data_IF_121471517389
#
_entry.id   IF_121471517389
#
_cell.length_a   1.000
_cell.length_b   1.000
_cell.length_c   1.000
_cell.angle_alpha   90.00
_cell.angle_beta   90.00
_cell.angle_gamma   90.00
#
_symmetry.space_group_name_H-M   'P 1'
#
loop_
_entity.id
_entity.type
_entity.pdbx_description
1 polymer ?
#
# COMPACT_ATOMS: atom_id res chain seq x y z
N UNK A 1 -9.77 -2.16 36.61
CA UNK A 1 -8.89 -1.19 36.72
C UNK A 1 -9.39 -0.07 35.44
N UNK A 2 -9.91 1.24 36.28
CA UNK A 2 -9.75 2.18 35.15
C UNK A 2 -9.15 2.48 33.90
N UNK A 3 -9.90 3.00 33.03
CA UNK A 3 -8.50 2.93 31.67
C UNK A 3 -7.78 4.44 31.62
N UNK A 4 -6.90 4.58 32.05
CA UNK A 4 -6.33 5.78 32.15
C UNK A 4 -6.51 7.08 31.58
N UNK A 5 -7.15 8.02 32.68
CA UNK A 5 -7.56 9.55 32.44
C UNK A 5 -6.98 10.43 31.31
N UNK A 6 -5.67 9.91 30.58
CA UNK A 6 -4.54 10.77 30.35
C UNK A 6 -5.12 10.60 29.01
N UNK A 7 -4.55 12.02 28.18
CA UNK A 7 -5.15 12.70 26.89
C UNK A 7 -4.52 11.64 26.01
N UNK A 8 -4.97 10.66 25.47
CA UNK A 8 -4.47 9.80 24.53
C UNK A 8 -4.82 10.75 23.52
N UNK A 9 -3.18 10.99 22.88
CA UNK A 9 -3.18 11.79 21.33
C UNK A 9 -3.86 10.72 20.46
N UNK A 10 -3.64 9.91 20.61
CA UNK A 10 -4.29 8.57 19.91
C UNK A 10 -5.87 8.30 19.78
N UNK A 11 -6.60 8.30 18.53
CA UNK A 11 -8.27 7.97 18.82
C UNK A 11 -8.55 6.82 19.19
N UNK A 12 -9.04 5.96 20.31
CA UNK A 12 -9.62 5.05 20.79
C UNK A 12 -10.36 4.46 19.67
N UNK A 13 -10.79 4.46 18.86
CA UNK A 13 -11.41 4.01 17.33
C UNK A 13 -10.58 3.11 16.70
N UNK A 14 -9.13 4.06 16.78
CA UNK A 14 -7.96 3.10 15.87
C UNK A 14 -7.34 1.84 16.73
N UNK A 15 -7.58 1.89 18.49
CA UNK A 15 -7.01 0.96 18.80
C UNK A 15 -8.08 -0.51 19.42
N UNK A 16 -7.20 -1.22 18.74
CA UNK A 16 -8.04 -2.70 19.31
C UNK A 16 -7.48 -3.67 19.65
N UNK A 17 -7.41 -4.51 21.25
CA UNK A 17 -7.20 -5.21 21.61
C UNK A 17 -7.35 -6.70 20.61
N UNK A 18 -6.05 -7.72 20.79
CA UNK A 18 -6.23 -8.96 20.08
C UNK A 18 -6.73 -9.88 20.90
N UNK A 19 -6.23 -10.08 21.89
CA UNK A 19 -6.64 -10.63 23.35
C UNK A 19 -6.91 -10.30 24.44
N UNK A 20 -7.31 -11.15 25.46
CA UNK A 20 -8.18 -10.82 26.52
C UNK A 20 -6.92 -10.87 27.74
N UNK A 21 -5.61 -10.76 27.52
CA UNK A 21 -4.64 -10.88 28.67
C UNK A 21 -4.40 -9.56 29.05
N UNK A 22 -3.73 -10.03 30.39
CA UNK A 22 -3.31 -8.20 30.87
C UNK A 22 -2.17 -8.24 30.36
N UNK A 23 -1.43 -6.67 30.27
CA UNK A 23 -0.11 -6.27 30.78
C UNK A 23 0.87 -7.04 31.62
N UNK A 24 1.80 -7.79 32.06
CA UNK A 24 2.69 -8.00 32.21
C UNK A 24 3.50 -6.94 33.24
N UNK A 25 4.66 -7.80 34.06
CA UNK A 25 5.28 -6.88 34.46
C UNK A 25 6.51 -6.58 33.45
N UNK A 26 6.30 -6.99 32.29
CA UNK A 26 7.49 -7.56 31.43
C UNK A 26 8.96 -6.31 31.39
N UNK A 27 9.74 -6.45 30.82
CA UNK A 27 10.88 -5.61 31.28
C UNK A 27 10.79 -4.08 29.91
N UNK A 28 9.83 -3.98 29.04
CA UNK A 28 9.59 -3.03 27.94
C UNK A 28 8.48 -3.41 27.15
N UNK A 29 7.93 -2.37 26.96
CA UNK A 29 7.16 -2.20 25.55
C UNK A 29 7.20 -2.66 24.28
N UNK A 30 6.85 -3.74 23.63
CA UNK A 30 7.25 -4.23 21.91
C UNK A 30 6.41 -3.83 21.10
N UNK A 31 6.67 -2.55 20.50
CA UNK A 31 6.27 -2.55 19.02
C UNK A 31 6.50 -2.98 17.93
N UNK A 32 5.20 -4.57 17.03
CA UNK A 32 6.18 -5.40 16.51
C UNK A 32 5.72 -4.54 14.68
N UNK A 33 6.34 -3.77 14.17
CA UNK A 33 6.17 -2.97 13.23
C UNK A 33 6.19 -3.84 11.73
N UNK A 34 5.19 -3.92 11.24
CA UNK A 34 5.10 -4.14 10.00
C UNK A 34 4.71 -3.66 8.71
N UNK A 35 3.35 -3.42 8.89
CA UNK A 35 2.71 -2.84 7.74
C UNK A 35 3.22 -0.96 7.74
N UNK A 36 3.25 -0.67 9.06
CA UNK A 36 3.70 1.53 9.29
C UNK A 36 5.25 1.20 9.03
N UNK A 37 5.68 1.23 8.12
CA UNK A 37 7.68 1.21 8.11
C UNK A 37 7.75 2.58 8.13
N UNK A 38 7.58 3.36 9.02
CA UNK A 38 7.64 4.49 9.52
C UNK A 38 8.07 5.05 10.51
N UNK A 39 8.79 5.74 10.98
CA UNK A 39 8.98 6.69 12.51
C UNK A 39 8.36 7.78 12.76
N UNK A 40 7.71 8.14 11.84
CA UNK A 40 6.85 9.95 11.85
C UNK A 40 5.83 9.48 11.43
N UNK A 41 4.73 10.38 11.78
CA UNK A 41 3.26 10.23 12.00
C UNK A 41 2.66 8.64 11.79
N UNK A 42 3.39 8.31 13.01
CA UNK A 42 2.83 6.13 12.82
C UNK A 42 1.94 6.46 14.70
N UNK A 43 0.48 6.68 14.10
CA UNK A 43 -0.22 6.26 15.13
C UNK A 43 0.26 4.92 16.09
N UNK A 44 0.03 4.08 15.67
CA UNK A 44 1.29 2.48 16.22
C UNK A 44 2.34 2.65 17.39
N UNK A 45 3.24 3.27 16.54
CA UNK A 45 4.39 4.07 17.06
C UNK A 45 4.32 4.90 18.20
N UNK A 46 3.52 5.69 18.40
CA UNK A 46 2.95 6.87 19.09
C UNK A 46 2.08 6.38 20.69
N UNK A 47 0.91 5.67 20.19
CA UNK A 47 0.46 4.67 21.23
C UNK A 47 1.57 3.80 22.10
N UNK A 48 2.61 3.10 21.09
CA UNK A 48 3.43 2.39 21.83
C UNK A 48 4.62 3.32 22.93
N UNK A 49 5.04 4.41 22.27
CA UNK A 49 5.65 5.28 23.32
C UNK A 49 5.12 5.71 24.35
N UNK A 50 3.35 6.14 24.22
CA UNK A 50 2.16 6.75 25.64
C UNK A 50 2.32 5.51 26.43
N UNK A 51 2.60 4.26 26.49
CA UNK A 51 2.14 3.08 26.75
C UNK A 51 3.61 2.98 27.50
N UNK A 52 4.94 3.10 26.72
CA UNK A 52 5.86 2.57 27.68
C UNK A 52 6.18 3.77 28.80
N UNK A 53 6.05 5.06 28.31
CA UNK A 53 6.32 6.14 29.20
C UNK A 53 5.34 6.25 30.65
N UNK A 54 3.61 5.69 30.19
CA UNK A 54 3.23 5.59 31.43
C UNK A 54 3.25 4.01 32.23
N UNK A 55 4.23 3.18 31.89
CA UNK A 55 4.42 1.47 32.09
C UNK A 55 5.70 2.19 33.14
N UNK A 56 6.60 3.13 32.79
CA UNK A 56 7.84 3.20 32.80
C UNK A 56 8.87 2.06 32.56
N UNK A 57 8.89 2.05 31.11
CA UNK A 57 9.33 1.17 30.61
C UNK A 57 10.39 1.79 29.09
N UNK A 58 11.51 1.33 28.95
CA UNK A 58 11.65 1.31 27.31
C UNK A 58 10.89 0.56 26.90
N UNK A 59 10.81 1.55 25.12
CA UNK A 59 10.09 0.78 23.74
C UNK A 59 10.92 0.31 23.00
N UNK A 60 10.69 -0.47 22.57
CA UNK A 60 11.51 -1.55 21.69
C UNK A 60 10.93 -1.53 20.14
N UNK A 61 11.18 -1.58 19.31
CA UNK A 61 10.60 -1.92 17.85
C UNK A 61 11.30 -3.71 17.19
N UNK A 62 10.48 -4.20 16.69
CA UNK A 62 10.66 -5.48 15.94
C UNK A 62 10.22 -5.33 14.67
N UNK A 63 11.22 -5.77 13.73
CA UNK A 63 10.49 -6.07 12.07
C UNK A 63 11.14 -7.46 11.65
N UNK A 64 9.87 -7.94 11.42
CA UNK A 64 10.24 -9.55 10.90
C UNK A 64 10.30 -9.73 9.61
N UNK A 65 11.34 -9.84 9.09
CA UNK A 65 11.99 -10.13 7.53
C UNK A 65 11.31 -11.08 7.03
N UNK A 66 10.49 -11.33 6.20
CA UNK A 66 10.37 -12.43 5.76
C UNK A 66 10.62 -12.57 4.27
N UNK A 67 11.81 -13.75 3.61
CA UNK A 67 12.01 -14.04 1.79
C UNK A 67 10.62 -14.60 1.55
N UNK A 68 9.63 -14.99 1.89
CA UNK A 68 8.06 -15.67 1.86
C UNK A 68 7.29 -15.25 1.35
N UNK A 69 7.54 -13.57 1.57
CA UNK A 69 6.38 -12.50 1.11
C UNK A 69 5.65 -13.30 -0.11
N UNK A 70 4.47 -13.37 -0.45
CA UNK A 70 3.74 -13.52 -1.74
C UNK A 70 4.07 -12.76 -2.68
N UNK A 71 4.40 -13.34 -4.01
CA UNK A 71 4.39 -12.68 -5.20
C UNK A 71 5.56 -11.91 -4.92
N UNK A 72 6.63 -11.35 -4.53
CA UNK A 72 7.30 -10.88 -4.08
C UNK A 72 8.90 -10.85 -4.75
N UNK A 73 9.49 -9.98 -4.82
CA UNK A 73 11.24 -10.34 -5.82
C UNK A 73 11.99 -8.90 -5.16
N UNK A 74 13.34 -9.29 -5.75
CA UNK A 74 14.18 -8.09 -5.25
C UNK A 74 14.04 -6.75 -5.50
N UNK A 75 13.48 -6.58 -6.46
CA UNK A 75 12.95 -4.94 -6.48
C UNK A 75 11.97 -4.66 -5.47
N UNK A 76 11.21 -5.26 -5.06
CA UNK A 76 10.60 -4.99 -3.76
C UNK A 76 11.10 -5.05 -2.56
N UNK A 77 11.84 -5.74 -2.07
CA UNK A 77 13.55 -6.22 -1.10
C UNK A 77 13.83 -4.97 -0.90
N UNK A 78 14.36 -4.50 -1.96
CA UNK A 78 15.28 -3.07 -2.43
C UNK A 78 14.86 -2.36 -2.05
N UNK A 79 13.75 -1.24 -2.90
CA UNK A 79 12.57 -0.24 -1.39
C UNK A 79 12.49 -0.69 -0.17
N UNK A 80 11.87 -1.72 -0.21
CA UNK A 80 11.53 -2.00 1.69
C UNK A 80 12.61 -1.94 2.20
N UNK A 81 13.88 -2.34 2.28
CA UNK A 81 15.16 -2.32 3.20
C UNK A 81 15.69 -0.99 3.16
N UNK A 82 15.95 0.06 2.01
CA UNK A 82 16.24 1.50 1.98
C UNK A 82 15.25 2.04 2.85
N UNK A 83 13.98 1.79 3.03
CA UNK A 83 12.72 2.80 4.45
C UNK A 83 13.32 1.83 5.19
N UNK A 84 13.39 0.37 5.85
CA UNK A 84 13.70 0.07 7.11
C UNK A 84 14.92 0.95 7.75
N UNK A 85 15.78 1.04 7.07
CA UNK A 85 17.32 1.68 6.84
C UNK A 85 16.84 2.61 7.89
N UNK A 86 16.06 4.04 6.72
CA UNK A 86 16.07 5.27 7.42
C UNK A 86 15.42 5.14 8.47
N UNK A 87 14.58 4.35 8.50
CA UNK A 87 13.25 3.93 9.98
C UNK A 87 13.92 4.18 10.93
N UNK A 88 15.00 2.61 10.75
CA UNK A 88 15.40 2.11 11.86
C UNK A 88 16.43 3.40 13.06
N UNK A 89 17.43 4.52 11.45
CA UNK A 89 18.25 5.22 12.05
C UNK A 89 17.48 6.39 12.61
N UNK A 90 16.13 6.83 12.50
CA UNK A 90 15.33 7.65 12.96
C UNK A 90 14.38 7.09 14.01
N UNK A 91 13.94 5.99 14.21
CA UNK A 91 14.08 6.00 15.93
C UNK A 91 15.18 5.82 16.83
N UNK A 92 16.33 5.26 16.49
CA UNK A 92 17.73 5.86 16.73
C UNK A 92 17.50 6.74 17.71
N UNK A 93 17.47 7.89 16.60
CA UNK A 93 17.70 9.55 17.35
C UNK A 93 16.54 9.42 18.59
N UNK A 94 15.34 9.08 18.15
CA UNK A 94 14.22 9.21 19.87
C UNK A 94 14.38 8.43 21.07
N UNK A 95 15.84 7.65 20.46
CA UNK A 95 15.98 6.73 21.64
C UNK A 95 15.71 5.31 22.00
N UNK A 96 14.95 4.71 20.60
CA UNK A 96 14.67 3.87 20.32
C UNK A 96 15.35 2.73 19.49
N UNK A 97 15.88 1.38 19.74
CA UNK A 97 16.25 0.36 19.72
C UNK A 97 15.22 -0.64 18.38
N UNK A 98 15.47 -0.19 16.98
CA UNK A 98 15.09 -1.61 15.94
C UNK A 98 15.57 -2.02 15.63
N UNK A 99 15.10 -3.41 16.01
CA UNK A 99 15.76 -4.84 15.24
C UNK A 99 14.88 -5.63 14.27
N UNK A 100 15.33 -5.77 13.14
CA UNK A 100 15.46 -6.27 11.81
C UNK A 100 16.22 -7.87 12.26
N UNK A 101 14.99 -8.93 12.29
CA UNK A 101 15.34 -10.34 12.13
C UNK A 101 14.15 -11.02 11.19
N UNK A 102 15.22 -11.91 9.93
CA UNK A 102 15.35 -12.56 9.22
C UNK A 102 14.13 -14.14 9.85
N UNK A 103 13.11 -13.69 9.05
CA UNK A 103 12.03 -15.22 9.73
C UNK A 103 10.57 -15.17 9.49
N UNK A 104 10.12 -16.27 9.71
CA UNK A 104 8.26 -15.36 9.91
C UNK A 104 7.64 -14.45 11.07
N UNK A 105 7.83 -13.66 10.13
CA UNK A 105 6.97 -12.39 11.36
C UNK A 105 6.50 -12.64 12.37
N UNK A 106 5.12 -13.36 12.45
CA UNK A 106 4.50 -14.26 13.68
C UNK A 106 6.11 -14.86 14.90
N UNK A 107 6.76 -15.45 14.22
CA UNK A 107 7.40 -15.89 15.21
C UNK A 107 8.85 -14.90 15.64
N UNK A 108 9.09 -14.34 14.69
CA UNK A 108 9.80 -13.10 15.01
C UNK A 108 9.61 -12.59 16.30
N UNK A 109 7.92 -11.95 16.04
CA UNK A 109 6.88 -11.17 17.03
C UNK A 109 7.00 -11.75 18.54
N UNK A 110 6.74 -13.08 18.26
CA UNK A 110 6.77 -13.91 19.42
C UNK A 110 7.71 -13.80 20.30
N UNK A 111 8.98 -14.40 19.74
CA UNK A 111 10.07 -14.91 19.96
C UNK A 111 10.44 -13.04 21.46
N UNK A 112 10.44 -12.03 20.08
CA UNK A 112 10.77 -10.97 21.25
C UNK A 112 10.12 -10.40 22.19
N UNK A 113 8.69 -11.03 22.14
CA UNK A 113 7.92 -10.32 22.89
C UNK A 113 7.86 -11.01 24.42
N UNK A 114 8.58 -12.41 24.53
CA UNK A 114 8.89 -13.07 25.53
C UNK A 114 8.73 -12.48 26.78
N UNK A 115 9.44 -11.36 26.99
CA UNK A 115 9.64 -10.51 27.94
C UNK A 115 8.66 -9.02 27.85
N UNK A 116 8.06 -8.83 26.70
CA UNK A 116 7.56 -7.48 26.80
C UNK A 116 6.38 -7.04 28.27
N UNK A 117 5.88 -6.63 28.56
CA UNK A 117 4.86 -5.84 29.25
C UNK A 117 3.62 -5.87 28.30
N UNK A 118 3.86 -5.72 27.00
CA UNK A 118 2.27 -5.36 26.20
C UNK A 118 3.36 -5.74 24.61
N UNK A 119 2.40 -6.17 23.78
CA UNK A 119 3.07 -5.98 22.32
C UNK A 119 1.71 -5.14 21.28
N UNK A 120 2.52 -3.70 20.90
CA UNK A 120 1.65 -3.23 19.92
C UNK A 120 1.78 -3.44 18.46
N UNK A 121 1.50 -3.90 17.89
CA UNK A 121 1.49 -4.09 16.54
C UNK A 121 0.19 -3.13 15.62
N UNK A 122 1.04 -3.11 14.64
CA UNK A 122 0.29 -1.99 13.23
C UNK A 122 -0.89 -2.77 12.72
N UNK A 123 -1.67 -2.39 11.66
CA UNK A 123 -2.95 -2.71 11.34
C UNK A 123 -2.50 -3.35 9.56
N UNK A 124 -2.14 -4.52 9.15
CA UNK A 124 -1.78 -4.68 7.37
C UNK A 124 -3.39 -5.29 7.32
N UNK A 125 -4.36 -5.28 6.15
CA UNK A 125 -5.34 -5.95 5.80
C UNK A 125 -5.29 -6.67 4.79
N UNK A 126 -4.96 -7.15 4.78
CA UNK A 126 -4.36 -8.56 3.52
C UNK A 126 -4.79 -9.75 4.65
N UNK A 127 -5.20 -10.95 3.69
CA UNK A 127 -5.81 -12.11 4.96
C UNK A 127 -4.92 -12.61 5.68
N UNK A 128 -3.22 -12.73 4.90
CA UNK A 128 -1.93 -13.20 5.27
C UNK A 128 -2.00 -12.09 6.40
N UNK A 129 -1.59 -11.14 6.57
CA UNK A 129 -1.45 -10.43 7.63
C UNK A 129 -2.18 -10.47 9.05
N UNK A 130 -3.70 -10.31 8.50
CA UNK A 130 -4.14 -10.95 9.26
C UNK A 130 -4.49 -12.11 10.49
N UNK A 131 -3.31 -13.13 9.61
CA UNK A 131 -3.57 -14.37 9.86
C UNK A 131 -2.23 -14.56 10.74
N UNK A 132 -1.72 -13.62 10.47
CA UNK A 132 -0.24 -13.05 11.67
C UNK A 132 -0.59 -12.63 13.02
N UNK A 133 -1.14 -11.48 12.64
CA UNK A 133 -1.50 -10.95 13.82
C UNK A 133 -2.28 -11.54 14.81
N UNK A 134 -3.69 -12.72 14.63
CA UNK A 134 -3.90 -13.35 14.87
C UNK A 134 -3.38 -14.65 15.98
N UNK A 135 -2.35 -15.22 15.08
CA UNK A 135 -1.18 -16.01 15.39
C UNK A 135 -0.69 -15.48 16.85
N UNK A 136 -0.47 -14.47 16.93
CA UNK A 136 0.68 -13.70 17.72
C UNK A 136 -0.28 -13.13 18.98
N UNK A 137 -1.50 -13.05 19.20
CA UNK A 137 -2.73 -12.48 19.97
C UNK A 137 -3.09 -13.74 20.31
N UNK A 138 -2.98 -15.24 20.28
CA UNK A 138 -3.45 -16.37 20.57
C UNK A 138 -2.49 -16.52 21.46
N UNK A 139 -0.84 -16.71 21.08
CA UNK A 139 0.42 -16.97 21.38
C UNK A 139 1.26 -16.22 22.48
N UNK A 140 0.98 -15.46 22.24
CA UNK A 140 1.63 -14.36 23.10
C UNK A 140 1.09 -14.64 24.58
N UNK A 141 2.38 -14.12 25.35
CA UNK A 141 2.04 -14.54 27.06
C UNK A 141 1.46 -12.89 27.35
N UNK A 142 1.44 -11.89 27.13
CA UNK A 142 1.13 -10.84 26.99
C UNK A 142 0.13 -10.08 26.25
N UNK A 143 -0.68 -8.85 26.71
CA UNK A 143 -1.60 -8.42 25.78
C UNK A 143 -0.68 -7.98 24.86
N UNK A 144 -2.05 -8.19 23.43
CA UNK A 144 -1.51 -7.65 22.38
C UNK A 144 -2.65 -7.07 21.93
N UNK A 145 -2.07 -5.40 21.32
CA UNK A 145 -2.84 -4.31 21.08
C UNK A 145 -2.40 -3.96 19.61
N UNK A 146 -3.76 -3.96 18.11
CA UNK A 146 -3.28 -3.55 17.29
C UNK A 146 -3.68 -1.89 17.28
N UNK A 147 -3.16 -1.35 16.65
CA UNK A 147 -3.45 0.40 16.37
C UNK A 147 -3.42 0.68 14.49
N UNK A 148 -4.34 1.23 14.24
CA UNK A 148 -4.60 1.37 12.85
C UNK A 148 -4.06 2.75 12.27
N UNK A 149 -2.98 2.97 11.55
CA UNK A 149 -2.24 4.20 11.24
C UNK A 149 -2.20 4.36 9.47
N UNK A 150 -2.46 3.36 8.55
CA UNK A 150 -2.65 3.71 7.47
C UNK A 150 -3.64 3.75 6.94
N UNK A 151 -4.22 4.15 7.25
CA UNK A 151 -6.00 5.01 6.93
C UNK A 151 -6.01 6.49 7.39
N UNK A 152 -6.47 7.09 7.04
CA UNK A 152 -7.13 8.61 7.87
C UNK A 152 -7.87 8.14 8.49
N UNK A 153 -9.29 7.60 8.32
CA UNK A 153 -10.71 7.03 8.93
C UNK A 153 -10.58 5.43 9.11
N UNK A 154 -10.79 5.39 10.78
CA UNK A 154 -10.19 3.89 10.47
C UNK A 154 -11.85 2.83 9.98
N UNK A 155 -11.36 1.86 9.32
CA UNK A 155 -12.08 0.82 8.55
C UNK A 155 -13.52 0.67 9.51
N UNK A 156 -13.21 0.37 10.34
CA UNK A 156 -14.43 0.22 11.35
C UNK A 156 -15.79 0.96 11.76
N UNK A 157 -15.00 2.36 12.11
CA UNK A 157 -15.68 3.66 11.92
C UNK A 157 -16.76 3.85 10.54
N UNK A 158 -16.12 3.86 9.58
CA UNK A 158 -16.92 3.81 8.45
C UNK A 158 -17.43 2.75 7.74
N UNK A 159 -17.60 1.20 8.16
CA UNK A 159 -17.82 0.27 7.71
C UNK A 159 -18.31 -1.02 8.23
N UNK A 160 -18.99 -1.78 8.27
CA UNK A 160 -18.70 -2.88 8.73
C UNK A 160 -18.96 -3.96 8.28
N UNK A 161 -18.66 -3.69 6.58
CA UNK A 161 -18.74 -4.84 5.84
C UNK A 161 -18.25 -3.91 4.40
N UNK A 162 -18.03 -4.88 3.25
CA UNK A 162 -17.64 -4.33 1.94
C UNK A 162 -18.68 -3.51 1.35
N UNK A 163 -18.21 -2.36 1.46
CA UNK A 163 -19.06 -0.89 0.50
C UNK A 163 -18.99 -1.28 -1.13
N UNK A 164 -20.19 -1.43 -1.63
CA UNK A 164 -20.55 -1.56 -3.20
C UNK A 164 -19.68 -0.38 -4.01
N UNK A 165 -19.39 0.66 -4.01
CA UNK A 165 -18.98 2.08 -4.62
C UNK A 165 -18.42 2.97 -3.59
N UNK A 166 -17.17 3.51 -4.28
CA UNK A 166 -17.64 5.36 -3.78
C UNK A 166 -18.06 5.76 -3.49
N UNK A 167 -19.33 5.93 -3.94
CA UNK A 167 -20.86 6.54 -3.74
C UNK A 167 -21.14 6.44 -2.36
N UNK A 168 -21.29 4.93 -1.64
CA UNK A 168 -21.62 4.37 -0.93
C UNK A 168 -21.01 4.57 0.41
N UNK A 169 -19.53 4.97 0.32
CA UNK A 169 -18.18 5.01 1.32
C UNK A 169 -18.08 6.59 1.29
N UNK A 170 -18.14 7.33 0.58
CA UNK A 170 -17.82 8.63 0.65
C UNK A 170 -18.69 9.24 2.13
N UNK A 171 -20.11 9.63 1.68
CA UNK A 171 -20.70 10.45 2.04
C UNK A 171 -20.58 9.93 4.56
N UNK A 172 -20.03 8.41 4.30
CA UNK A 172 -19.20 7.79 5.70
C UNK A 172 -17.89 8.61 5.87
N UNK A 173 -17.02 8.52 4.98
CA UNK A 173 -16.03 9.31 5.52
C UNK A 173 -15.97 10.43 5.53
N UNK A 174 -16.47 11.64 4.89
CA UNK A 174 -17.01 12.73 5.20
C UNK A 174 -17.76 13.27 6.35
N UNK A 175 -18.31 12.27 7.11
CA UNK A 175 -19.31 12.61 8.61
C UNK A 175 -18.19 12.69 8.86
N UNK A 176 -16.96 11.84 9.59
CA UNK A 176 -16.01 11.70 9.68
C UNK A 176 -14.53 12.25 10.05
N UNK A 177 -14.29 12.55 9.14
CA UNK A 177 -12.91 13.89 8.02
C UNK A 177 -12.38 14.42 8.81
N UNK A 178 -13.97 15.13 9.66
CA UNK A 178 -12.92 16.61 10.94
C UNK A 178 -12.63 15.85 11.76
N UNK A 179 -12.91 14.52 12.45
CA UNK A 179 -12.86 13.86 13.50
C UNK A 179 -11.01 13.58 13.55
N UNK A 180 -10.48 12.93 12.19
CA UNK A 180 -9.45 12.44 12.50
C UNK A 180 -8.06 12.99 11.17
N UNK A 181 -8.69 13.81 10.67
CA UNK A 181 -8.03 14.74 9.72
C UNK A 181 -7.12 16.31 10.50
N UNK A 182 -6.61 15.65 11.59
CA UNK A 182 -5.96 16.24 12.68
C UNK A 182 -4.77 15.82 12.95
N UNK A 183 -3.31 16.85 12.69
CA UNK A 183 -2.27 16.13 13.57
C UNK A 183 -2.69 15.68 14.73
N UNK A 184 -1.68 14.77 14.83
CA UNK A 184 -1.29 14.19 17.13
C UNK A 184 0.12 14.58 17.40
N UNK A 185 0.26 14.71 18.77
CA UNK A 185 1.09 15.32 19.17
C UNK A 185 2.33 14.07 18.86
N UNK A 186 3.44 14.09 19.16
CA UNK A 186 4.36 13.38 18.90
C UNK A 186 4.99 13.69 20.59
N UNK A 187 4.72 12.22 21.61
CA UNK A 187 5.45 12.16 22.79
C UNK A 187 7.39 12.23 22.93
N UNK A 188 7.81 12.50 23.17
CA UNK A 188 9.41 12.44 24.15
C UNK A 188 9.04 10.69 24.72
N UNK A 189 10.23 9.73 23.91
CA UNK A 189 10.33 8.63 25.38
C UNK A 189 11.16 9.28 26.29
N UNK A 190 10.40 8.34 27.46
CA UNK A 190 11.00 8.77 29.01
C UNK A 190 12.08 7.70 28.94
N UNK A 191 12.34 6.39 28.97
CA UNK A 191 13.64 5.48 28.65
C UNK A 191 14.31 5.11 27.82
N UNK A 192 15.28 5.44 27.36
CA UNK A 192 15.77 4.83 26.17
C UNK A 192 16.21 3.48 25.98
N UNK A 193 15.70 2.59 24.75
CA UNK A 193 16.19 1.18 24.94
C UNK A 193 17.39 1.06 23.94
N UNK A 194 18.34 2.20 23.23
CA UNK A 194 19.51 2.08 22.77
C UNK A 194 20.53 1.23 23.56
N UNK A 195 20.75 1.44 24.82
CA UNK A 195 21.67 0.41 26.04
C UNK A 195 21.46 -0.90 26.44
N UNK A 196 20.24 -1.33 26.03
CA UNK A 196 19.65 -2.44 26.04
C UNK A 196 19.92 -3.85 25.84
N UNK A 197 20.53 -4.60 26.26
CA UNK A 197 21.42 -5.87 25.30
C UNK A 197 20.20 -7.14 25.65
N UNK A 198 19.41 -7.45 25.10
CA UNK A 198 18.62 -8.34 24.78
C UNK A 198 18.38 -8.70 23.66
N UNK A 199 19.50 -10.10 24.42
CA UNK A 199 19.72 -11.47 23.02
C UNK A 199 18.56 -11.71 21.88
N UNK A 200 16.88 -11.50 22.58
CA UNK A 200 15.77 -12.29 21.57
C UNK A 200 15.75 -11.15 20.83
N UNK A 201 16.64 -9.75 21.32
CA UNK A 201 16.21 -8.30 20.09
C UNK A 201 17.08 -8.11 19.26
N UNK A 202 18.46 -8.41 19.07
CA UNK A 202 19.79 -8.51 18.37
C UNK A 202 19.05 -8.57 16.89
N UNK A 203 19.12 -7.99 16.04
CA UNK A 203 19.18 -7.35 14.58
C UNK A 203 20.21 -9.24 14.04
N UNK A 204 19.60 -9.80 13.56
CA UNK A 204 20.54 -11.00 12.68
C UNK A 204 20.75 -10.35 11.04
N UNK A 205 20.23 -9.15 10.89
CA UNK A 205 20.90 -8.74 9.90
C UNK A 205 21.38 -7.23 10.18
N UNK A 206 22.23 -6.72 8.71
CA UNK A 206 22.90 -5.28 8.69
C UNK A 206 22.86 -4.74 7.77
N UNK A 207 21.56 -3.73 8.47
CA UNK A 207 20.95 -2.67 7.34
C UNK A 207 21.89 -1.71 6.04
N UNK A 208 22.64 -1.47 6.54
CA UNK A 208 23.85 -0.50 6.52
C UNK A 208 24.98 -1.16 5.00
N UNK A 209 24.83 -2.79 4.90
CA UNK A 209 24.94 -3.72 4.04
C UNK A 209 23.88 -4.25 2.94
N UNK A 210 23.43 -3.46 2.98
CA UNK A 210 21.83 -3.91 1.66
C UNK A 210 22.66 -4.49 0.82
N UNK A 211 23.33 -4.96 0.04
CA UNK A 211 23.93 -5.39 -0.77
C UNK A 211 24.50 -7.11 -0.29
N UNK A 212 25.28 -6.82 0.66
CA UNK A 212 24.71 -8.18 1.52
C UNK A 212 23.79 -9.03 1.95
N UNK A 213 23.00 -8.22 2.25
CA UNK A 213 21.76 -8.35 2.72
C UNK A 213 21.12 -9.06 1.77
N UNK A 214 20.46 -8.64 1.03
CA UNK A 214 19.85 -8.64 -0.32
C UNK A 214 20.46 -10.25 -0.69
N UNK A 215 21.42 -10.34 -0.56
CA UNK A 215 22.60 -11.75 -1.44
C UNK A 215 22.20 -13.21 -0.26
N UNK A 216 21.66 -12.68 0.70
CA UNK A 216 21.21 -13.83 1.59
C UNK A 216 19.67 -14.22 1.91
N UNK A 217 19.30 -13.03 1.18
CA UNK A 217 17.48 -13.44 1.18
C UNK A 217 17.40 -14.79 -0.12
N UNK A 218 16.14 -15.43 0.11
CA UNK A 218 16.11 -16.34 -0.76
C UNK A 218 14.94 -16.10 -1.81
N UNK A 219 14.55 -15.05 -2.70
CA UNK A 219 13.76 -14.22 -3.22
C UNK A 219 14.40 -14.26 -4.52
N UNK A 220 12.47 -14.31 -5.44
CA UNK A 220 12.88 -14.11 -7.14
C UNK A 220 13.84 -13.37 -7.49
N UNK A 221 14.76 -13.19 -8.38
CA UNK A 221 15.59 -12.33 -8.69
C UNK A 221 15.86 -11.86 -10.06
N UNK A 222 14.42 -12.40 -10.98
CA UNK A 222 14.19 -12.05 -12.12
C UNK A 222 13.57 -10.73 -12.40
N UNK A 223 13.18 -9.89 -11.20
CA UNK A 223 12.88 -8.61 -11.67
C UNK A 223 13.75 -7.53 -11.31
N UNK A 224 14.72 -6.71 -11.83
CA UNK A 224 15.20 -5.77 -10.87
C UNK A 224 14.92 -4.47 -10.57
N UNK A 225 15.65 -4.01 -9.68
CA UNK A 225 15.71 -3.18 -8.80
C UNK A 225 15.68 -1.99 -9.80
N UNK A 226 14.65 -0.70 -9.04
CA UNK A 226 14.13 0.36 -10.15
C UNK A 226 14.81 1.58 -9.33
N UNK A 227 16.17 1.70 -8.69
CA UNK A 227 16.59 2.70 -8.03
C UNK A 227 16.97 3.88 -8.37
N UNK A 228 17.09 4.19 -9.85
CA UNK A 228 16.92 5.36 -10.44
C UNK A 228 15.49 6.15 -10.98
N UNK A 229 14.56 5.59 -10.06
CA UNK A 229 13.27 5.57 -10.71
C UNK A 229 12.72 6.07 -9.37
N UNK A 230 12.89 5.17 -8.44
CA UNK A 230 12.18 5.01 -6.88
C UNK A 230 13.54 4.70 -5.84
N UNK A 231 13.67 5.51 -4.94
CA UNK A 231 14.26 5.17 -3.68
C UNK A 231 13.09 5.22 -2.59
N UNK A 232 13.43 3.82 -1.55
CA UNK A 232 12.57 3.81 -0.59
C UNK A 232 13.02 4.54 0.16
N UNK A 233 11.78 4.92 1.54
CA UNK A 233 11.98 6.08 3.07
C UNK A 233 11.49 6.78 2.71
N UNK A 234 10.82 7.32 4.46
CA UNK A 234 9.83 8.42 4.39
C UNK A 234 10.82 9.99 3.75
N UNK A 235 11.92 10.05 3.67
CA UNK A 235 12.05 11.44 3.40
C UNK A 235 11.97 12.10 1.65
N UNK A 236 12.48 10.38 1.21
CA UNK A 236 12.35 10.84 -0.48
C UNK A 236 10.97 10.95 -0.43
N UNK A 237 10.06 9.90 0.02
CA UNK A 237 8.68 10.53 -0.37
C UNK A 237 8.33 11.66 0.25
N UNK A 238 8.37 12.48 1.42
CA UNK A 238 8.47 13.72 1.68
C UNK A 238 8.76 14.50 0.73
N UNK A 239 10.29 13.94 -0.29
CA UNK A 239 10.67 15.18 -1.04
C UNK A 239 10.18 15.30 -2.05
N UNK A 240 9.45 13.91 -2.59
CA UNK A 240 8.43 13.78 -4.04
C UNK A 240 7.44 14.48 -3.47
N UNK A 241 6.65 14.23 -2.44
CA UNK A 241 5.19 15.32 -2.45
C UNK A 241 5.20 16.40 -2.09
N UNK A 242 6.54 17.07 -1.84
CA UNK A 242 6.92 18.20 -1.62
C UNK A 242 6.92 18.85 -3.11
N UNK A 243 7.52 18.56 -4.08
CA UNK A 243 7.84 18.86 -5.24
C UNK A 243 6.43 18.98 -5.97
N UNK A 244 5.31 17.83 -5.71
CA UNK A 244 4.02 17.92 -6.57
C UNK A 244 3.24 18.63 -5.95
N UNK A 245 3.53 18.96 -4.40
CA UNK A 245 2.51 20.19 -3.90
C UNK A 245 2.86 21.46 -4.42
N UNK A 246 3.89 21.71 -5.40
CA UNK A 246 4.42 23.10 -5.34
C UNK A 246 4.62 23.07 -7.00
N UNK A 247 4.42 22.09 -7.53
CA UNK A 247 4.82 21.80 -9.14
C UNK A 247 3.20 21.26 -10.17
N UNK A 248 2.75 21.08 -9.16
CA UNK A 248 1.88 19.83 -9.87
C UNK A 248 0.36 19.65 -9.67
N UNK A 249 0.26 19.88 -8.12
CA UNK A 249 -0.68 19.83 -7.67
C UNK A 249 -2.06 20.95 -8.00
N UNK A 250 -1.77 22.29 -8.39
CA UNK A 250 -2.66 23.08 -9.38
C UNK A 250 -3.20 22.47 -11.00
N UNK A 251 -2.14 21.36 -11.48
CA UNK A 251 -2.69 20.68 -12.43
C UNK A 251 -3.42 19.68 -12.56
N UNK A 252 -3.14 18.89 -11.29
CA UNK A 252 -4.05 17.63 -10.97
C UNK A 252 -5.05 17.25 -11.60
N UNK A 253 -6.38 17.89 -11.22
CA UNK A 253 -7.56 17.67 -11.58
C UNK A 253 -7.70 17.68 -13.37
N UNK A 254 -6.95 18.43 -13.80
CA UNK A 254 -6.77 18.11 -15.73
C UNK A 254 -6.07 17.21 -15.99
N UNK A 255 -5.08 16.89 -15.28
CA UNK A 255 -3.71 15.93 -16.14
C UNK A 255 -3.62 14.69 -15.04
N UNK A 256 -5.07 14.02 -13.88
CA UNK A 256 -4.69 13.11 -13.33
C UNK A 256 -4.29 12.20 -14.35
N UNK A 257 -5.48 12.35 -15.46
CA UNK A 257 -5.65 11.20 -16.86
C UNK A 257 -4.58 11.52 -17.53
N UNK A 258 -3.92 12.36 -17.07
CA UNK A 258 -2.81 12.47 -18.70
C UNK A 258 -1.97 11.93 -18.68
N UNK A 259 -1.24 10.87 -19.38
CA UNK A 259 -0.34 9.90 -19.25
C UNK A 259 0.93 10.46 -19.47
N UNK A 260 1.24 11.59 -20.22
CA UNK A 260 2.18 12.01 -21.28
C UNK A 260 2.79 13.24 -20.06
N UNK A 261 1.77 13.17 -19.41
CA UNK A 261 2.48 14.93 -17.98
C UNK A 261 3.24 13.79 -17.16
N UNK A 262 3.13 14.80 -15.83
CA UNK A 262 4.03 13.71 -15.03
C UNK A 262 3.64 14.97 -13.97
N UNK A 263 2.40 15.49 -13.59
CA UNK A 263 1.30 15.98 -12.99
C UNK A 263 0.72 15.00 -11.67
N UNK A 264 1.34 13.62 -11.47
CA UNK A 264 0.54 12.82 -10.31
C UNK A 264 1.89 12.70 -9.18
N UNK A 265 1.66 12.32 -7.89
CA UNK A 265 2.10 12.78 -6.52
C UNK A 265 3.36 10.94 -6.59
N UNK A 266 3.35 10.40 -7.56
CA UNK A 266 3.72 8.87 -7.23
C UNK A 266 4.49 8.66 -5.98
N UNK A 267 2.78 8.73 -5.25
CA UNK A 267 2.94 8.00 -3.69
C UNK A 267 2.49 6.98 -3.94
N UNK A 268 2.04 6.05 -4.03
CA UNK A 268 1.43 4.88 -4.24
C UNK A 268 2.62 3.42 -3.62
N UNK A 269 4.09 3.39 -4.18
CA UNK A 269 4.71 2.89 -3.69
C UNK A 269 5.10 3.09 -2.00
N UNK A 270 5.25 4.25 -1.72
CA UNK A 270 5.67 4.55 -0.53
C UNK A 270 4.49 4.22 0.48
N UNK A 271 3.05 4.58 0.10
CA UNK A 271 2.04 4.26 1.26
C UNK A 271 2.06 2.38 1.06
N UNK A 272 2.25 1.86 -0.28
CA UNK A 272 2.11 0.52 -0.03
C UNK A 272 3.17 -0.26 1.21
N UNK A 273 4.09 0.37 1.46
CA UNK A 273 5.71 0.18 2.10
C UNK A 273 4.65 0.71 4.06
N UNK A 274 4.07 1.57 3.66
CA UNK A 274 3.73 2.29 4.98
C UNK A 274 5.26 3.38 5.13
N UNK A 275 5.88 3.82 4.26
CA UNK A 275 6.90 4.37 4.72
C UNK A 275 6.06 5.79 4.57
N UNK A 276 5.12 6.53 4.18
CA UNK A 276 4.31 7.62 4.50
C UNK A 276 2.81 7.63 4.97
N UNK A 277 2.92 8.36 5.96
CA UNK A 277 1.59 9.21 6.63
C UNK A 277 0.63 9.39 5.50
N UNK A 278 -0.78 8.37 5.20
CA UNK A 278 -1.59 8.75 3.99
C UNK A 278 -2.40 10.58 5.26
N UNK A 279 -2.55 10.17 6.01
CA UNK A 279 -2.95 11.60 7.29
C UNK A 279 -2.10 12.73 6.96
N UNK A 280 -0.42 12.22 6.88
CA UNK A 280 0.34 13.65 6.69
C UNK A 280 0.41 13.76 5.24
N UNK A 281 -0.01 13.35 4.24
CA UNK A 281 -0.04 13.62 2.84
C UNK A 281 -1.44 14.61 2.81
N UNK A 282 -2.74 13.71 3.24
CA UNK A 282 -4.04 15.39 3.47
C UNK A 282 -3.86 16.16 3.95
N UNK A 283 -2.83 16.34 5.13
CA UNK A 283 -2.76 17.36 6.12
C UNK A 283 -1.99 18.85 4.89
N UNK A 284 -0.56 17.76 4.53
CA UNK A 284 -0.10 19.19 3.56
C UNK A 284 -0.63 19.34 2.43
N UNK A 285 -1.49 18.83 1.56
CA UNK A 285 -2.66 18.76 0.75
C UNK A 285 -3.41 20.23 1.55
N UNK A 286 -4.03 19.63 2.36
CA UNK A 286 -5.05 20.96 3.07
C UNK A 286 -4.41 22.30 3.42
N UNK A 287 -2.49 22.32 3.91
CA UNK A 287 -1.78 23.17 4.25
C UNK A 287 -1.67 24.08 3.03
N UNK A 288 -1.78 23.21 1.66
CA UNK A 288 -1.53 24.24 0.62
C UNK A 288 -2.31 24.86 0.01
N UNK A 289 -3.95 24.25 0.05
CA UNK A 289 -4.78 25.02 -0.16
C UNK A 289 -5.11 26.78 0.18
N UNK A 290 -4.83 26.55 1.54
CA UNK A 290 -5.04 28.10 1.84
C UNK A 290 -3.79 28.74 1.67
N UNK A 291 -2.61 28.62 0.64
CA UNK A 291 -1.79 29.60 0.41
C UNK A 291 -1.63 29.76 -0.94
N UNK A 292 -1.81 28.97 -1.98
CA UNK A 292 -2.07 29.37 -3.52
C UNK A 292 -2.25 28.63 -4.19
N UNK A 293 -3.37 27.38 -4.04
CA UNK A 293 -4.26 26.72 -4.68
C UNK A 293 -5.93 26.59 -5.08
N UNK A 294 -6.36 26.62 -5.94
CA UNK A 294 -7.66 26.30 -6.13
C UNK A 294 -8.45 25.62 -5.08
N UNK A 295 -9.65 25.51 -4.34
CA UNK A 295 -10.47 24.53 -3.25
C UNK A 295 -10.63 23.16 -4.44
N UNK A 296 -10.44 23.44 -5.68
CA UNK A 296 -10.89 22.23 -6.18
C UNK A 296 -9.85 21.25 -6.44
N UNK A 297 -8.63 21.76 -6.70
CA UNK A 297 -7.60 21.20 -6.86
C UNK A 297 -6.87 20.11 -5.57
N UNK A 298 -6.88 20.64 -4.80
CA UNK A 298 -6.91 20.01 -3.65
C UNK A 298 -8.22 18.65 -3.43
N UNK A 299 -9.22 18.75 -3.30
CA UNK A 299 -10.44 17.76 -3.48
C UNK A 299 -10.26 16.80 -4.56
N UNK A 300 -9.93 17.04 -6.18
CA UNK A 300 -9.69 16.08 -6.27
C UNK A 300 -8.62 15.07 -6.34
N UNK A 301 -7.29 15.50 -5.54
CA UNK A 301 -6.34 14.89 -4.53
C UNK A 301 -6.91 14.05 -3.52
N UNK A 302 -7.28 14.56 -2.92
CA UNK A 302 -7.86 13.35 -1.33
C UNK A 302 -9.05 13.30 -1.37
N UNK A 303 -10.05 12.84 -2.53
CA UNK A 303 -10.79 11.94 -3.48
C UNK A 303 -9.89 10.79 -3.62
N UNK A 304 -9.32 10.38 -4.02
CA UNK A 304 -8.18 9.43 -4.39
C UNK A 304 -7.64 8.61 -3.22
N UNK A 305 -6.76 9.74 -2.55
CA UNK A 305 -6.29 9.62 -1.34
C UNK A 305 -6.71 9.21 -0.28
N UNK A 306 -7.76 9.24 -0.04
CA UNK A 306 -8.85 9.19 1.06
C UNK A 306 -10.20 8.27 0.23
N UNK A 307 -10.81 8.56 -0.26
CA UNK A 307 -11.76 7.49 -0.52
C UNK A 307 -12.21 6.29 -1.38
N UNK A 308 -10.70 6.80 -2.81
CA UNK A 308 -10.63 5.39 -3.05
C UNK A 308 -9.99 4.57 -3.07
N UNK A 309 -8.80 5.08 -2.04
CA UNK A 309 -8.24 4.40 -1.55
C UNK A 309 -8.57 3.53 0.13
N UNK A 310 -9.19 4.09 0.61
CA UNK A 310 -10.20 3.46 1.77
C UNK A 310 -11.46 3.00 1.19
N UNK A 311 -11.71 2.51 0.14
CA UNK A 311 -12.39 1.82 -0.62
C UNK A 311 -12.15 0.80 -0.70
N UNK A 312 -10.47 0.59 -1.44
CA UNK A 312 -9.86 -0.49 -1.21
C UNK A 312 -9.65 -1.25 -0.04
N UNK A 313 -9.10 -0.72 0.69
CA UNK A 313 -8.61 -1.26 2.32
C UNK A 313 -9.92 -1.55 2.44
N UNK A 314 -11.24 -0.99 2.07
CA UNK A 314 -12.51 -1.82 2.87
C UNK A 314 -12.90 -3.05 2.30
N UNK A 315 -12.71 -3.11 0.70
CA UNK A 315 -13.07 -4.24 -0.24
C UNK A 315 -12.25 -4.80 0.32
N UNK A 316 -10.43 -5.51 0.66
CA UNK A 316 -9.79 -6.26 1.41
C UNK A 316 -9.99 -6.85 2.49
N UNK A 317 -10.22 -6.24 3.53
CA UNK A 317 -11.02 -5.93 4.94
C UNK A 317 -11.94 -7.20 4.69
N UNK A 318 -12.89 -6.88 4.03
CA UNK A 318 -14.21 -7.62 3.96
C UNK A 318 -14.61 -8.74 3.07
N UNK A 319 -13.65 -8.78 2.18
CA UNK A 319 -13.94 -9.75 1.02
C UNK A 319 -12.59 -10.95 0.86
N UNK A 320 -13.18 -12.18 1.71
CA UNK A 320 -12.23 -13.15 2.08
C UNK A 320 -10.97 -13.48 0.49
N UNK A 321 -11.82 -13.53 -0.50
CA UNK A 321 -11.27 -13.98 -1.65
C UNK A 321 -10.92 -12.93 -3.01
N UNK A 322 -10.54 -11.13 -2.06
CA UNK A 322 -9.90 -10.38 -2.91
C UNK A 322 -9.07 -10.34 -4.00
N UNK A 323 -8.19 -11.60 -3.88
CA UNK A 323 -7.13 -11.79 -5.10
C UNK A 323 -7.69 -12.98 -5.78
N UNK A 324 -9.07 -13.06 -6.03
CA UNK A 324 -8.91 -14.68 -6.90
C UNK A 324 -10.37 -13.83 -8.01
N UNK A 325 -10.82 -14.29 -8.38
CA UNK A 325 -11.75 -14.04 -10.31
C UNK A 325 -13.04 -13.78 -9.19
N UNK A 326 -13.22 -14.51 -8.21
CA UNK A 326 -14.53 -14.83 -7.80
C UNK A 326 -15.02 -13.85 -6.69
N UNK A 327 -14.10 -12.39 -6.74
CA UNK A 327 -13.91 -11.42 -5.96
C UNK A 327 -15.32 -10.18 -6.76
N UNK A 328 -15.23 -10.51 -8.24
CA UNK A 328 -15.77 -9.74 -9.01
C UNK A 328 -17.55 -9.53 -8.90
N UNK A 329 -18.20 -8.62 -9.20
CA UNK A 329 -19.46 -9.03 -8.71
C UNK A 329 -20.28 -9.85 -9.76
N UNK A 330 -21.55 -10.71 -9.26
CA UNK A 330 -22.21 -11.57 -10.14
C UNK A 330 -22.49 -11.24 -11.43
N UNK A 331 -22.81 -9.77 -11.24
CA UNK A 331 -23.79 -8.90 -12.89
C UNK A 331 -22.18 -9.26 -14.03
N UNK A 332 -21.18 -9.05 -13.24
CA UNK A 332 -20.18 -8.76 -14.23
C UNK A 332 -19.44 -10.22 -14.80
N UNK A 333 -19.35 -11.64 -13.67
CA UNK A 333 -19.26 -12.25 -13.75
C UNK A 333 -20.04 -13.12 -15.25
N UNK A 334 -21.15 -12.94 -14.80
CA UNK A 334 -22.31 -13.80 -15.73
C UNK A 334 -22.25 -12.97 -17.00
N UNK A 335 -22.32 -11.78 -17.18
CA UNK A 335 -21.63 -11.17 -18.61
C UNK A 335 -20.54 -11.78 -19.38
N UNK A 336 -19.51 -11.77 -18.59
CA UNK A 336 -18.33 -11.75 -18.95
C UNK A 336 -18.39 -13.56 -19.49
N UNK A 337 -19.07 -14.40 -18.98
CA UNK A 337 -19.24 -15.52 -18.98
C UNK A 337 -19.93 -15.57 -20.39
N UNK A 338 -21.27 -15.01 -20.71
CA UNK A 338 -22.02 -15.27 -21.54
C UNK A 338 -21.19 -14.37 -23.26
N UNK A 339 -20.42 -13.69 -22.75
CA UNK A 339 -19.30 -13.04 -24.09
C UNK A 339 -18.14 -14.34 -24.41
N UNK A 340 -18.17 -15.61 -23.50
CA UNK A 340 -17.06 -16.34 -23.75
C UNK A 340 -16.55 -17.12 -25.11
N UNK A 341 -17.68 -17.24 -25.85
CA UNK A 341 -17.58 -17.80 -27.20
C UNK A 341 -17.49 -16.67 -28.67
N UNK A 342 -16.96 -15.06 -28.02
CA UNK A 342 -16.88 -14.28 -28.66
C UNK A 342 -15.39 -14.06 -29.50
N UNK A 343 -15.37 -13.77 -31.11
CA UNK A 343 -14.18 -13.98 -31.58
C UNK A 343 -13.35 -12.98 -31.04
N UNK A 344 -11.96 -13.54 -31.53
CA UNK A 344 -11.11 -12.63 -30.76
C UNK A 344 -9.43 -12.55 -31.42
N UNK A 345 -9.67 -11.49 -32.13
CA UNK A 345 -9.10 -11.50 -33.79
C UNK A 345 -7.39 -11.57 -33.10
N UNK A 346 -6.91 -11.30 -32.02
CA UNK A 346 -5.93 -10.96 -31.40
C UNK A 346 -5.76 -11.70 -30.13
N UNK A 347 -4.67 -12.56 -30.43
CA UNK A 347 -4.57 -13.17 -28.97
C UNK A 347 -3.14 -13.40 -28.19
N UNK A 348 -2.72 -13.13 -27.76
CA UNK A 348 -1.45 -13.01 -26.40
C UNK A 348 -1.23 -14.12 -25.43
N UNK A 349 0.30 -14.79 -25.15
CA UNK A 349 0.71 -16.12 -24.39
C UNK A 349 1.10 -14.74 -23.68
N UNK A 350 0.90 -15.19 -22.15
CA UNK A 350 1.89 -14.38 -21.37
C UNK A 350 2.96 -13.95 -21.53
N UNK A 351 4.02 -14.55 -22.60
CA UNK A 351 5.39 -14.25 -22.26
C UNK A 351 5.51 -13.30 -23.39
N UNK A 352 4.50 -13.03 -24.52
CA UNK A 352 4.23 -11.66 -25.09
C UNK A 352 3.78 -10.44 -24.82
N UNK A 353 2.71 -11.00 -23.66
CA UNK A 353 2.41 -9.65 -22.76
C UNK A 353 3.51 -9.01 -22.54
N UNK A 354 4.15 -9.96 -21.42
CA UNK A 354 5.31 -9.84 -20.53
C UNK A 354 6.64 -9.21 -20.99
N UNK A 355 6.99 -9.20 -22.47
CA UNK A 355 8.02 -8.86 -23.26
C UNK A 355 7.43 -7.76 -23.93
N UNK A 356 6.18 -7.29 -23.75
CA UNK A 356 5.32 -6.28 -24.65
C UNK A 356 5.90 -6.50 -26.30
N UNK A 357 5.43 -7.27 -26.46
CA UNK A 357 5.11 -7.84 -27.94
C UNK A 357 3.93 -8.25 -28.87
N UNK A 358 2.72 -7.08 -28.78
CA UNK A 358 1.78 -6.80 -28.84
C UNK A 358 1.95 -6.17 -30.36
N UNK A 359 0.67 -6.39 -30.91
CA UNK A 359 0.57 -5.08 -32.46
C UNK A 359 -0.14 -3.73 -31.73
N UNK A 360 -0.36 -3.49 -29.83
CA UNK A 360 -0.68 -2.28 -30.13
C UNK A 360 0.31 -1.49 -29.06
N UNK A 361 0.60 -0.49 -29.48
CA UNK A 361 2.34 0.38 -29.54
C UNK A 361 1.83 1.19 -27.83
N UNK A 362 0.33 1.32 -27.92
CA UNK A 362 0.38 2.05 -26.41
C UNK A 362 0.20 1.08 -25.46
N UNK A 363 -0.14 -0.28 -25.30
CA UNK A 363 -0.06 -1.17 -24.75
C UNK A 363 1.22 -1.66 -24.10
N UNK A 364 2.36 -1.50 -25.08
CA UNK A 364 3.62 -1.65 -25.20
C UNK A 364 4.24 -0.72 -24.28
N UNK A 365 3.87 -0.07 -25.23
CA UNK A 365 4.49 1.45 -24.21
C UNK A 365 4.13 1.27 -22.33
N UNK A 366 3.25 1.14 -22.39
CA UNK A 366 2.51 1.03 -20.65
C UNK A 366 3.16 -0.08 -20.06
N UNK A 367 3.21 -1.42 -20.61
CA UNK A 367 4.02 -2.81 -19.97
C UNK A 367 5.64 -1.93 -19.93
N UNK A 368 6.81 -1.47 -20.98
CA UNK A 368 7.36 -1.15 -20.90
C UNK A 368 7.57 -0.26 -19.62
N UNK A 369 6.85 0.47 -19.22
CA UNK A 369 7.30 1.82 -17.88
C UNK A 369 6.96 0.85 -16.85
N UNK A 370 5.99 -0.15 -16.84
CA UNK A 370 6.07 -1.11 -15.49
C UNK A 370 7.34 -2.03 -15.31
N UNK A 371 7.85 -2.25 -16.38
CA UNK A 371 8.89 -3.44 -16.10
C UNK A 371 10.34 -2.28 -16.07
N UNK A 372 10.34 -1.28 -16.52
CA UNK A 372 11.61 -1.06 -16.14
C UNK A 372 11.62 0.29 -14.93
N UNK A 373 10.13 1.17 -15.00
CA UNK A 373 10.41 1.89 -13.75
C UNK A 373 9.56 1.53 -11.96
N UNK A 374 8.70 -0.06 -12.36
CA UNK A 374 7.85 -0.34 -11.12
C UNK A 374 6.91 0.59 -11.26
N UNK A 375 6.53 1.41 -11.81
CA UNK A 375 4.97 2.15 -11.77
C UNK A 375 4.52 2.05 -13.16
N UNK A 376 2.97 2.79 -13.59
CA UNK A 376 2.66 2.69 -14.29
C UNK A 376 1.66 4.07 -14.19
N UNK A 377 1.46 4.83 -15.01
CA UNK A 377 0.50 5.77 -14.81
C UNK A 377 -1.15 5.18 -14.70
N UNK A 378 -1.64 5.48 -13.73
CA UNK A 378 -3.51 5.12 -13.38
C UNK A 378 -3.96 4.66 -14.68
N UNK A 379 -4.11 5.94 -15.47
CA UNK A 379 -5.06 5.66 -16.46
C UNK A 379 -4.57 4.57 -17.55
N UNK A 380 -3.54 4.29 -18.09
CA UNK A 380 -2.82 3.46 -18.70
C UNK A 380 -3.06 2.19 -17.75
N UNK A 381 -2.95 1.96 -16.44
CA UNK A 381 -3.28 0.93 -15.65
C UNK A 381 -4.61 -0.05 -16.29
N UNK A 382 -5.80 0.73 -16.49
CA UNK A 382 -6.87 0.61 -16.92
C UNK A 382 -7.26 0.18 -18.02
N UNK A 383 -6.71 0.77 -19.06
CA UNK A 383 -6.82 0.28 -20.62
C UNK A 383 -5.31 -0.94 -20.67
N UNK A 384 -4.47 -1.21 -20.50
CA UNK A 384 -3.13 -2.37 -19.97
C UNK A 384 -4.63 -3.68 -19.45
N UNK A 385 -4.63 -3.71 -18.52
CA UNK A 385 -5.59 -4.70 -18.03
C UNK A 385 -6.91 -4.91 -18.87
N UNK A 386 -7.63 -3.81 -19.41
CA UNK A 386 -8.48 -4.06 -20.37
C UNK A 386 -8.49 -4.95 -22.04
N UNK A 387 -6.94 -4.43 -22.50
CA UNK A 387 -6.14 -4.98 -23.19
C UNK A 387 -6.21 -6.45 -23.12
N UNK A 388 -6.10 -6.67 -22.16
CA UNK A 388 -5.70 -8.31 -21.18
C UNK A 388 -6.88 -8.95 -21.39
N UNK A 389 -7.94 -8.38 -21.27
CA UNK A 389 -8.90 -9.04 -21.03
C UNK A 389 -9.46 -9.50 -22.65
N UNK A 390 -9.15 -8.47 -23.06
CA UNK A 390 -9.79 -8.40 -24.76
C UNK A 390 -9.19 -9.22 -25.59
N UNK A 391 -7.64 -9.92 -25.17
CA UNK A 391 -6.96 -10.66 -25.59
C UNK A 391 -6.53 -11.99 -25.01
N UNK A 392 -6.76 -11.94 -24.20
CA UNK A 392 -7.11 -13.82 -23.74
C UNK A 392 -8.43 -14.16 -23.91
N UNK A 393 -8.07 -15.57 -23.97
CA UNK A 393 -8.99 -16.80 -24.31
C UNK A 393 -10.26 -16.91 -23.24
N UNK A 394 -10.14 -16.64 -21.89
CA UNK A 394 -11.18 -16.16 -21.07
C UNK A 394 -10.77 -15.02 -19.81
N UNK A 395 -12.05 -14.60 -19.67
CA UNK A 395 -11.88 -13.59 -18.61
C UNK A 395 -10.90 -14.39 -17.16
N UNK A 396 -11.30 -15.40 -16.53
CA UNK A 396 -10.39 -15.86 -15.52
C UNK A 396 -9.13 -15.74 -16.10
N UNK A 397 -8.57 -16.32 -16.96
CA UNK A 397 -7.59 -16.42 -17.58
C UNK A 397 -6.61 -14.72 -17.78
N UNK A 398 -7.63 -14.28 -18.47
CA UNK A 398 -7.50 -12.84 -18.14
C UNK A 398 -7.10 -12.06 -16.54
N UNK A 399 -7.87 -12.43 -15.85
CA UNK A 399 -7.52 -12.21 -14.45
C UNK A 399 -6.45 -12.31 -13.87
N UNK A 400 -6.19 -13.52 -13.99
CA UNK A 400 -4.86 -14.24 -13.48
C UNK A 400 -3.56 -13.89 -13.79
N UNK A 401 -3.22 -13.70 -15.51
CA UNK A 401 -2.39 -12.79 -16.08
C UNK A 401 -2.10 -11.24 -15.33
N UNK A 402 -3.62 -10.39 -15.51
CA UNK A 402 -3.35 -9.12 -15.02
C UNK A 402 -3.03 -9.02 -13.54
N UNK A 403 -3.42 -9.83 -12.70
CA UNK A 403 -2.82 -9.71 -11.36
C UNK A 403 -0.93 -10.00 -11.24
N UNK A 404 -0.84 -11.21 -12.00
CA UNK A 404 0.31 -11.91 -12.11
C UNK A 404 1.72 -10.82 -12.31
N UNK A 405 1.12 -10.15 -13.24
CA UNK A 405 2.24 -8.99 -13.94
C UNK A 405 1.87 -7.97 -13.04
N UNK A 406 0.75 -7.67 -12.62
CA UNK A 406 0.78 -6.55 -11.28
C UNK A 406 1.85 -6.26 -10.51
N UNK A 407 1.49 -7.77 -9.82
CA UNK A 407 2.52 -8.75 -8.86
C UNK A 407 4.12 -8.78 -8.44
N UNK A 408 4.37 -8.90 -9.76
CA UNK A 408 5.42 -9.25 -10.88
C UNK A 408 6.56 -7.80 -10.47
N UNK A 409 5.84 -6.90 -11.06
CA UNK A 409 6.64 -5.86 -11.74
C UNK A 409 6.04 -4.20 -10.61
N UNK A 410 4.62 -4.18 -10.58
CA UNK A 410 4.61 -2.56 -9.65
C UNK A 410 5.20 -3.14 -8.62
N UNK A 411 5.52 -1.71 -8.19
CA UNK A 411 6.46 -1.65 -6.38
C UNK A 411 5.39 -1.53 -5.44
N UNK A 412 4.17 -1.08 -6.09
CA UNK A 412 2.91 -1.32 -5.15
C UNK A 412 2.07 -2.03 -5.58
N UNK A 413 2.43 -2.93 -5.87
CA UNK A 413 2.05 -4.31 -5.99
C UNK A 413 1.74 -5.30 -4.99
N UNK A 414 0.02 -5.86 -5.07
CA UNK A 414 0.33 -6.48 -3.32
C UNK A 414 -0.65 -5.60 -2.10
N UNK A 415 -0.95 -4.33 -2.75
CA UNK A 415 -1.63 -3.62 -2.13
C UNK A 415 -3.10 -3.77 -2.52
N UNK A 416 -3.54 -3.06 -1.23
CA UNK A 416 -5.36 -3.05 -1.10
C UNK A 416 -5.65 -2.34 -2.28
N UNK A 417 -5.29 -1.03 -2.72
CA UNK A 417 -5.29 -0.42 -4.29
C UNK A 417 -5.02 -1.39 -5.17
N UNK A 418 -3.88 -2.28 -5.39
CA UNK A 418 -3.72 -3.09 -6.77
C UNK A 418 -4.64 -4.43 -7.16
N UNK A 419 -5.30 -4.85 -5.68
CA UNK A 419 -5.95 -6.08 -5.97
C UNK A 419 -7.35 -5.80 -6.45
N UNK A 420 -7.81 -4.34 -5.77
CA UNK A 420 -9.39 -3.61 -6.09
C UNK A 420 -9.03 -3.16 -7.57
N UNK A 421 -7.68 -2.40 -8.02
CA UNK A 421 -7.83 -1.71 -9.20
C UNK A 421 -7.79 -2.70 -10.31
N UNK A 422 -6.99 -4.45 -10.20
CA UNK A 422 -7.54 -5.48 -10.99
C UNK A 422 -8.81 -5.91 -11.13
N UNK A 423 -9.34 -5.79 -9.88
CA UNK A 423 -10.57 -6.62 -9.87
C UNK A 423 -11.66 -5.72 -10.36
N UNK A 424 -11.80 -3.96 -10.39
CA UNK A 424 -12.07 -3.26 -11.05
C UNK A 424 -11.92 -3.05 -12.96
N UNK A 425 -10.90 -3.35 -13.53
CA UNK A 425 -11.19 -4.11 -14.64
C UNK A 425 -12.15 -4.67 -15.21
N UNK A 426 -12.42 -5.93 -14.03
CA UNK A 426 -13.32 -6.95 -14.23
C UNK A 426 -14.97 -6.39 -13.63
N UNK A 427 -14.98 -5.50 -13.04
CA UNK A 427 -16.58 -4.43 -12.72
C UNK A 427 -16.43 -4.45 -11.59
N UNK A 428 -15.98 -4.94 -10.70
CA UNK A 428 -15.87 -4.36 -9.45
C UNK A 428 -15.95 -2.79 -9.00
N UNK A 429 -16.86 -2.53 -8.24
CA UNK A 429 -17.07 -0.74 -8.10
C UNK A 429 -17.53 -0.27 -9.27
N UNK A 430 -17.78 -0.72 -10.16
CA UNK A 430 -18.46 0.12 -11.52
C UNK A 430 -20.12 -0.64 -11.75
N UNK A 431 -20.77 -0.17 -12.56
CA UNK A 431 -21.79 -0.24 -13.30
C UNK A 431 -21.76 -0.99 -14.56
N UNK A 432 -23.21 -1.48 -15.03
CA UNK A 432 -23.45 -2.16 -16.62
C UNK A 432 -22.95 -1.20 -17.21
N UNK A 433 -22.32 -1.17 -18.33
CA UNK A 433 -21.97 -0.08 -19.61
C UNK A 433 -23.08 -1.03 -20.58
N UNK A 434 -23.07 -0.29 -21.95
CA UNK A 434 -23.81 -0.66 -23.22
C UNK A 434 -23.12 -1.98 -23.72
N UNK A 435 -23.46 -2.66 -23.65
CA UNK A 435 -22.89 -4.62 -24.34
C UNK A 435 -22.06 -4.26 -25.05
N UNK A 436 -20.68 -4.97 -25.46
CA UNK A 436 -19.99 -5.12 -26.54
C UNK A 436 -19.35 -6.63 -26.58
N UNK A 437 -19.09 -7.27 -27.80
CA UNK A 437 -18.50 -8.24 -28.23
C UNK A 437 -17.24 -8.52 -27.04
N UNK A 438 -16.84 -9.33 -26.36
CA UNK A 438 -15.58 -9.70 -25.46
C UNK A 438 -16.14 -8.91 -23.93
N UNK A 439 -16.18 -8.22 -24.05
CA UNK A 439 -16.70 -7.14 -22.35
C UNK A 439 -17.87 -7.28 -21.64
N UNK A 440 -19.33 -7.92 -22.80
CA UNK A 440 -20.45 -7.69 -22.24
C UNK A 440 -20.89 -6.32 -21.54
N UNK A 441 -20.93 -6.10 -20.39
CA UNK A 441 -21.49 -4.88 -19.62
C UNK A 441 -20.36 -4.13 -19.11
N UNK A 442 -19.52 -4.93 -19.23
CA UNK A 442 -18.12 -4.13 -18.39
C UNK A 442 -17.97 -3.54 -19.49
N UNK A 443 -16.78 -2.44 -18.55
CA UNK A 443 -16.69 -1.05 -19.32
C UNK A 443 -15.34 -1.19 -20.39
N UNK A 444 -15.67 -0.64 -21.48
CA UNK A 444 -14.74 -1.03 -22.16
C UNK A 444 -13.06 0.22 -22.35
N UNK A 445 -12.46 0.04 -23.04
CA UNK A 445 -11.39 1.45 -23.54
C UNK A 445 -10.83 0.93 -24.97
N UNK A 446 -11.20 1.57 -25.75
CA UNK A 446 -9.96 1.43 -27.36
C UNK A 446 -9.08 2.22 -27.19
N UNK A 447 -8.50 1.81 -28.39
CA UNK A 447 -7.07 2.65 -28.91
C UNK A 447 -7.19 4.51 -29.17
N UNK A 448 -8.39 4.56 -29.62
CA UNK A 448 -9.08 5.33 -30.47
C UNK A 448 -9.84 6.53 -29.62
N UNK A 449 -10.19 5.65 -28.01
CA UNK A 449 -10.52 6.50 -27.16
C UNK A 449 -9.05 7.39 -26.90
N UNK A 450 -8.31 6.22 -25.96
CA UNK A 450 -6.90 6.73 -25.86
C UNK A 450 -6.59 8.25 -26.68
N UNK A 451 -6.50 8.09 -28.03
CA UNK A 451 -5.87 8.92 -28.96
C UNK A 451 -7.32 11.00 -28.95
N UNK A 452 -7.76 10.22 -28.67
CA UNK A 452 -8.61 11.69 -28.27
C UNK A 452 -8.90 12.13 -26.97
N UNK A 453 -8.44 11.56 -26.09
CA UNK A 453 -8.47 12.04 -24.49
C UNK A 453 -6.93 12.17 -24.25
N UNK A 454 -6.27 12.04 -24.92
CA UNK A 454 -4.23 12.49 -23.92
C UNK A 454 -3.48 12.49 -25.52
N UNK A 455 -3.24 13.09 -25.31
CA UNK A 455 -0.92 12.83 -26.06
C UNK A 455 -0.61 11.63 -26.31
N UNK A 456 -0.87 10.39 -26.70
CA UNK A 456 -1.01 8.96 -26.50
C UNK A 456 0.61 9.13 -26.93
N UNK A 457 0.71 9.72 -28.22
CA UNK A 457 1.36 9.39 -28.64
C UNK A 457 2.94 9.75 -27.70
N UNK A 458 2.82 11.10 -27.27
CA UNK A 458 3.89 11.78 -26.52
C UNK A 458 3.97 10.61 -25.31
N UNK A 459 3.06 10.00 -24.86
CA UNK A 459 3.57 9.15 -24.01
C UNK A 459 4.44 8.12 -24.45
N UNK A 460 3.98 7.20 -25.53
CA UNK A 460 4.63 6.53 -26.42
C UNK A 460 6.37 6.71 -26.04
N UNK A 461 6.43 8.23 -26.93
CA UNK A 461 8.16 8.85 -27.02
C UNK A 461 8.08 8.70 -25.64
N UNK A 462 7.65 9.53 -24.63
CA UNK A 462 8.56 9.59 -23.36
C UNK A 462 9.15 8.34 -23.07
N UNK A 463 8.11 7.51 -22.84
CA UNK A 463 8.72 6.12 -22.38
C UNK A 463 9.85 5.40 -23.31
N UNK A 464 9.68 5.42 -24.69
CA UNK A 464 10.84 5.28 -25.34
C UNK A 464 12.07 5.71 -25.34
N UNK A 465 12.30 6.99 -24.48
CA UNK A 465 13.27 7.83 -23.82
C UNK A 465 13.85 7.33 -22.91
N UNK A 466 12.66 7.25 -22.23
CA UNK A 466 13.17 6.87 -20.65
C UNK A 466 13.80 5.16 -20.88
N UNK A 467 13.45 4.65 -21.37
CA UNK A 467 14.40 2.94 -21.42
C UNK A 467 15.52 3.48 -22.72
N UNK A 468 15.69 4.75 -23.04
CA UNK A 468 16.94 4.55 -24.29
C UNK A 468 16.91 3.41 -25.31
N UNK A 469 15.20 3.40 -25.81
CA UNK A 469 15.19 2.55 -27.08
C UNK A 469 14.36 4.01 -27.77
N UNK A 470 15.31 4.72 -28.65
CA UNK A 470 14.80 5.42 -29.92
C UNK A 470 13.95 4.93 -30.69
#
# INVERSE_FOLDING_TARGET
>A
MPQPTHSQSIEPTRIQPLNRKKMTGGDFVLYWMQQSQRAEENHALEYAVELANHLDRPLMVVFGLTDGYPESNLRHYRFMLEGLRETAATLAKRGILMAVQLGSPPEVALKAGKKAAVIVCDCGYLRFQKAWRRSVARQAACRVVQVEADVVVPVAVISSKAEYAARTLRPKITRHLNEYLKEFHVVPLKNSSLGLDIKSLKSNLNLEALEALQSRLNVDRSVEPVDKFFKGGTREAKKRFKKFLNQSLKHYPDHHNQPQTDDISHMSPYLHFGQISPLYLALQVKAADVRSVGLNDSEAYLEQLIVRRELAVNFVNFTPNYDTYDCIPGWASQTLSDHLSDERPNRYSRTQLETAETHDPYWNAAMLEMKYTGFMHNYMRMYWGKKILEWSRTSQQAFDTTLALNNKYFLDGRDPNSYTGVAWIYGLHDRPWPERPIFGKTRFMAASGLERKCDIMAYVNKIKQMIGKD
#
